data_IF_996098523448
#
_entry.id   IF_996098523448
#
_cell.length_a   1.000
_cell.length_b   1.000
_cell.length_c   1.000
_cell.angle_alpha   90.00
_cell.angle_beta   90.00
_cell.angle_gamma   90.00
#
_symmetry.space_group_name_H-M   'P 1'
#
loop_
_entity.id
_entity.type
_entity.pdbx_description
1 polymer ?
#
# COMPACT_ATOMS: atom_id res chain seq x y z
N UNK A 1 37.82 -12.36 20.54
CA UNK A 1 37.41 -13.33 19.78
C UNK A 1 36.36 -12.12 19.08
N UNK A 2 36.65 -11.35 17.80
CA UNK A 2 35.81 -10.18 17.81
C UNK A 2 34.49 -10.86 16.94
N UNK A 3 33.52 -10.13 17.40
CA UNK A 3 31.66 -10.24 17.17
C UNK A 3 31.67 -9.14 15.82
N UNK A 4 32.38 -9.64 14.18
CA UNK A 4 31.94 -8.89 13.60
C UNK A 4 30.27 -8.68 12.78
N UNK A 5 29.33 -9.47 13.50
CA UNK A 5 28.12 -9.15 13.53
C UNK A 5 27.66 -10.03 12.08
N UNK A 6 28.17 -10.54 12.02
CA UNK A 6 27.86 -10.83 10.34
C UNK A 6 28.37 -12.62 10.82
N UNK A 7 29.51 -12.74 11.08
CA UNK A 7 29.35 -14.54 11.53
C UNK A 7 28.64 -15.07 12.04
N UNK A 8 27.91 -14.80 13.27
CA UNK A 8 27.23 -15.09 14.72
C UNK A 8 25.87 -15.71 14.27
N UNK A 9 26.15 -16.82 14.69
CA UNK A 9 24.23 -17.16 14.63
C UNK A 9 23.65 -16.81 15.33
N UNK A 10 22.13 -16.37 15.16
CA UNK A 10 21.31 -15.80 16.58
C UNK A 10 20.96 -17.15 17.43
N UNK A 11 21.06 -16.45 18.71
CA UNK A 11 20.68 -17.39 20.02
C UNK A 11 19.95 -18.43 19.55
N UNK A 12 18.56 -17.75 19.06
CA UNK A 12 17.50 -18.41 18.87
C UNK A 12 17.89 -20.07 18.03
N UNK A 13 18.97 -19.55 17.07
CA UNK A 13 19.07 -20.71 16.23
C UNK A 13 20.19 -21.67 17.22
N UNK A 14 21.07 -21.28 17.98
CA UNK A 14 21.62 -21.74 19.02
C UNK A 14 21.19 -22.94 19.58
N UNK A 15 20.07 -22.21 20.34
CA UNK A 15 19.41 -23.18 21.00
C UNK A 15 18.35 -24.31 20.86
N UNK A 16 18.67 -24.81 19.03
CA UNK A 16 17.95 -26.16 18.58
C UNK A 16 18.53 -27.21 19.06
N UNK A 17 19.50 -26.76 19.44
CA UNK A 17 20.51 -28.14 19.77
C UNK A 17 22.05 -28.07 20.11
N UNK A 18 22.59 -29.14 20.66
CA UNK A 18 23.87 -28.74 21.33
C UNK A 18 24.89 -28.44 20.45
N UNK A 19 24.85 -28.89 19.16
CA UNK A 19 25.92 -28.68 18.56
C UNK A 19 25.41 -27.71 17.00
N UNK A 20 26.43 -27.17 16.26
CA UNK A 20 25.76 -25.97 15.10
C UNK A 20 25.28 -27.02 13.87
N UNK A 21 25.59 -28.18 14.06
CA UNK A 21 25.08 -29.83 12.78
C UNK A 21 23.69 -30.10 12.98
N UNK A 22 23.50 -30.09 14.62
CA UNK A 22 22.20 -30.17 15.12
C UNK A 22 21.48 -29.60 14.66
N UNK A 23 21.45 -28.01 15.18
CA UNK A 23 21.12 -26.92 15.08
C UNK A 23 20.33 -26.95 13.18
N UNK A 24 21.73 -27.17 12.31
CA UNK A 24 21.30 -26.97 11.01
C UNK A 24 20.40 -27.98 10.54
N UNK A 25 20.18 -29.42 10.87
CA UNK A 25 19.68 -30.47 10.69
C UNK A 25 18.05 -30.09 11.18
N UNK A 26 17.56 -29.41 12.37
CA UNK A 26 16.74 -29.34 13.35
C UNK A 26 16.07 -27.77 11.88
N UNK A 27 17.36 -26.91 11.83
CA UNK A 27 16.39 -25.74 10.94
C UNK A 27 15.93 -25.80 9.53
N UNK A 28 16.92 -27.24 9.24
CA UNK A 28 16.03 -27.51 7.57
C UNK A 28 15.11 -28.01 7.99
N UNK A 29 14.78 -29.47 8.70
CA UNK A 29 13.28 -29.61 9.12
C UNK A 29 12.34 -28.31 9.20
N UNK A 30 12.47 -27.06 9.99
CA UNK A 30 11.47 -26.54 10.12
C UNK A 30 11.40 -25.67 8.47
N UNK A 31 12.16 -25.62 7.81
CA UNK A 31 12.11 -24.72 6.68
C UNK A 31 11.34 -25.83 5.75
N UNK A 32 11.68 -26.78 5.77
CA UNK A 32 10.60 -27.94 4.69
C UNK A 32 9.34 -27.94 5.54
N UNK A 33 9.11 -27.49 6.61
CA UNK A 33 6.94 -27.81 6.98
C UNK A 33 6.34 -26.24 7.36
N UNK A 34 7.47 -25.18 7.02
CA UNK A 34 7.19 -24.14 7.04
C UNK A 34 6.68 -23.36 5.74
N UNK A 35 4.95 -23.12 5.94
CA UNK A 35 4.13 -22.88 5.44
C UNK A 35 3.78 -21.23 6.01
N UNK A 36 4.15 -20.50 4.96
CA UNK A 36 3.80 -18.83 4.79
C UNK A 36 2.26 -18.98 5.07
N UNK A 37 1.78 -18.37 6.02
CA UNK A 37 0.06 -18.44 6.14
C UNK A 37 -0.11 -16.88 5.73
N UNK A 38 -1.53 -17.08 4.86
CA UNK A 38 -1.53 -15.32 4.29
C UNK A 38 -1.87 -14.93 5.01
N UNK A 39 -1.36 -13.33 5.31
CA UNK A 39 -1.64 -12.06 6.77
C UNK A 39 -3.48 -11.94 6.34
N UNK A 40 -3.97 -12.15 7.67
CA UNK A 40 -5.10 -12.07 7.92
C UNK A 40 -5.26 -10.57 7.40
N UNK A 41 -6.16 -10.82 6.28
CA UNK A 41 -6.58 -9.39 5.11
C UNK A 41 -7.83 -8.89 6.20
N UNK A 42 -7.40 -7.95 7.48
CA UNK A 42 -8.43 -6.53 7.51
C UNK A 42 -9.09 -6.28 6.92
N UNK A 43 -10.32 -6.49 6.29
CA UNK A 43 -10.55 -4.62 5.61
C UNK A 43 -10.83 -3.58 5.70
N UNK A 44 -9.83 -2.87 4.86
CA UNK A 44 -9.61 -1.82 5.66
C UNK A 44 -10.86 -0.68 5.73
N UNK A 45 -11.68 -0.47 6.78
CA UNK A 45 -13.00 0.39 6.17
C UNK A 45 -13.28 1.99 6.14
N UNK A 46 -11.57 2.05 5.43
CA UNK A 46 -11.49 3.81 4.65
C UNK A 46 -12.27 4.29 4.11
N UNK A 47 -12.94 3.45 2.92
CA UNK A 47 -13.32 3.58 2.05
C UNK A 47 -15.33 3.79 2.35
N UNK A 48 -15.52 2.71 3.08
CA UNK A 48 -16.85 2.27 3.44
C UNK A 48 -16.90 3.47 4.62
N UNK A 49 -16.19 3.99 5.53
CA UNK A 49 -16.31 4.75 6.76
C UNK A 49 -16.43 6.26 6.22
N UNK A 50 -15.55 7.06 5.48
CA UNK A 50 -15.13 7.91 5.02
C UNK A 50 -16.59 8.61 3.76
N UNK A 51 -16.55 7.83 3.05
CA UNK A 51 -17.37 7.95 1.80
C UNK A 51 -18.92 8.31 2.51
N UNK A 52 -19.06 6.94 3.35
CA UNK A 52 -21.03 7.04 3.78
C UNK A 52 -21.39 8.44 4.57
N UNK A 53 -20.35 9.21 4.90
CA UNK A 53 -20.61 10.60 5.50
C UNK A 53 -20.18 11.63 4.23
N UNK A 54 -19.68 10.98 3.56
CA UNK A 54 -19.14 12.51 2.38
C UNK A 54 -20.15 12.83 1.73
N UNK A 55 -20.93 13.31 1.77
CA UNK A 55 -22.17 14.44 1.28
C UNK A 55 -21.30 14.89 -0.21
N UNK A 56 -21.67 15.63 -1.18
CA UNK A 56 -21.07 16.45 -2.00
C UNK A 56 -21.14 17.80 -1.47
N UNK A 57 -20.22 18.31 -1.05
CA UNK A 57 -20.61 19.36 -0.40
C UNK A 57 -20.14 20.65 -1.99
N UNK A 58 -21.21 21.43 -1.90
CA UNK A 58 -21.04 21.79 -3.18
C UNK A 58 -20.67 23.68 -2.72
N UNK A 59 -19.97 23.70 -1.45
CA UNK A 59 -19.24 24.90 -1.27
C UNK A 59 -17.37 24.75 -1.02
N UNK A 60 -16.82 25.44 -2.26
CA UNK A 60 -15.62 25.45 -1.84
C UNK A 60 -14.93 25.89 -0.52
N UNK A 61 -14.29 24.47 -0.03
CA UNK A 61 -13.45 25.03 1.04
C UNK A 61 -11.91 25.90 1.17
N UNK A 62 -12.79 26.50 2.29
CA UNK A 62 -11.61 27.53 2.36
C UNK A 62 -10.32 26.95 2.63
N UNK A 63 -9.02 27.81 2.29
CA UNK A 63 -7.92 26.29 2.83
C UNK A 63 -7.70 26.61 4.80
N UNK A 64 -7.52 25.68 5.64
CA UNK A 64 -7.78 25.36 6.94
C UNK A 64 -6.56 25.84 6.94
N UNK A 65 -6.04 26.51 8.37
CA UNK A 65 -4.90 26.69 8.75
C UNK A 65 -3.74 25.90 8.85
N UNK A 66 -2.43 26.12 8.02
CA UNK A 66 -1.40 24.80 8.08
C UNK A 66 -1.50 23.96 6.70
N UNK A 67 -2.75 24.22 6.05
CA UNK A 67 -2.91 23.45 4.44
C UNK A 67 -2.08 24.28 3.66
N UNK A 68 -1.05 23.70 3.21
CA UNK A 68 0.05 23.94 1.75
C UNK A 68 -0.64 24.23 0.44
N UNK A 69 -0.06 25.34 -0.08
CA UNK A 69 -1.14 25.57 -1.22
C UNK A 69 -0.81 24.78 -2.44
N UNK A 70 -1.34 23.69 -3.12
CA UNK A 70 -1.14 23.19 -4.11
C UNK A 70 -0.17 23.40 -5.32
N UNK A 71 0.75 23.01 -6.20
CA UNK A 71 0.89 24.07 -7.19
C UNK A 71 0.33 24.06 -8.07
N UNK A 72 -0.82 23.23 -8.66
CA UNK A 72 -2.36 23.08 -8.97
C UNK A 72 -3.10 24.36 -8.97
N UNK A 73 -3.16 25.17 -7.63
CA UNK A 73 -4.03 26.07 -6.88
C UNK A 73 -3.61 27.21 -7.80
N UNK A 74 -2.22 27.38 -8.58
CA UNK A 74 -1.91 28.82 -9.11
C UNK A 74 -2.09 28.18 -10.67
N UNK A 75 -2.39 27.06 -11.14
CA UNK A 75 -2.01 26.65 -12.46
C UNK A 75 -2.90 27.73 -13.17
N UNK A 76 -3.45 28.43 -14.22
CA UNK A 76 -4.13 28.35 -15.22
C UNK A 76 -4.31 27.49 -15.97
N UNK A 77 -5.77 26.57 -15.36
CA UNK A 77 -6.63 25.65 -15.72
C UNK A 77 -7.47 26.00 -16.79
N UNK A 78 -7.64 27.20 -17.71
CA UNK A 78 -8.41 27.89 -18.91
C UNK A 78 -7.19 27.35 -20.15
N UNK A 79 -6.10 26.79 -19.95
CA UNK A 79 -5.44 26.84 -21.23
C UNK A 79 -6.03 25.77 -21.37
N UNK A 80 -6.32 25.54 -22.85
CA UNK A 80 -6.72 24.97 -23.89
C UNK A 80 -6.04 23.87 -24.55
N UNK A 81 -4.82 23.93 -24.44
CA UNK A 81 -3.89 22.86 -24.77
C UNK A 81 -4.30 21.64 -22.92
N UNK A 82 -4.61 21.95 -21.97
CA UNK A 82 -4.76 21.34 -20.66
C UNK A 82 -5.84 20.47 -20.79
N UNK A 83 -7.21 21.45 -21.58
CA UNK A 83 -8.40 20.88 -21.02
C UNK A 83 -8.22 20.09 -22.37
N UNK A 84 -7.85 19.88 -23.62
CA UNK A 84 -8.08 19.08 -24.26
C UNK A 84 -7.72 17.74 -24.81
N UNK A 85 -6.14 17.66 -23.66
CA UNK A 85 -5.48 16.80 -22.87
C UNK A 85 -6.35 15.51 -21.84
N UNK A 86 -7.19 16.70 -21.22
CA UNK A 86 -7.82 16.06 -20.06
C UNK A 86 -9.12 15.30 -20.49
N UNK A 87 -9.42 16.20 -21.55
CA UNK A 87 -10.94 15.58 -21.92
C UNK A 87 -10.72 13.99 -22.84
N UNK A 88 -9.32 14.06 -23.43
CA UNK A 88 -8.76 12.64 -23.87
C UNK A 88 -8.55 11.65 -23.41
N UNK A 89 -8.07 12.01 -21.61
CA UNK A 89 -8.02 11.21 -20.72
C UNK A 89 -9.11 11.10 -19.77
N UNK A 90 -9.83 11.44 -19.74
CA UNK A 90 -11.14 11.03 -19.38
C UNK A 90 -12.04 10.30 -20.50
N UNK A 91 -12.25 10.49 -21.77
CA UNK A 91 -12.72 9.49 -22.69
C UNK A 91 -12.20 8.23 -22.59
N UNK A 92 -10.68 8.32 -22.57
CA UNK A 92 -10.05 6.92 -22.99
C UNK A 92 -10.24 6.22 -21.53
N UNK A 93 -10.36 6.61 -20.49
CA UNK A 93 -10.61 5.93 -18.78
C UNK A 93 -12.06 6.00 -18.50
N UNK A 94 -12.95 6.65 -19.38
CA UNK A 94 -14.53 6.30 -18.70
C UNK A 94 -14.75 4.79 -19.28
N UNK A 95 -15.31 3.83 -17.80
CA UNK A 95 -16.14 2.94 -18.03
C UNK A 95 -17.46 3.08 -18.37
N UNK A 96 -17.36 2.61 -19.61
CA UNK A 96 -19.15 2.47 -20.39
C UNK A 96 -19.15 0.71 -19.46
N UNK A 97 -20.31 1.38 -18.15
CA UNK A 97 -21.08 0.04 -17.48
C UNK A 97 -21.76 -0.35 -18.76
N UNK A 98 -21.68 -1.47 -18.81
CA UNK A 98 -22.43 -2.49 -20.17
C UNK A 98 -23.85 -2.66 -19.77
N UNK A 99 -24.49 -2.07 -20.68
CA UNK A 99 -26.44 -2.03 -20.55
C UNK A 99 -26.67 -3.91 -20.18
N UNK A 100 -27.34 -3.36 -19.07
CA UNK A 100 -27.28 -5.44 -19.08
C UNK A 100 -28.43 -5.47 -20.06
N UNK A 101 -27.77 -6.52 -21.19
CA UNK A 101 -29.57 -6.99 -21.41
C UNK A 101 -30.76 -7.66 -20.41
N UNK A 102 -31.44 -7.10 -20.62
CA UNK A 102 -32.90 -7.72 -20.37
C UNK A 102 -33.98 -8.78 -21.59
#
# INVERSE_FOLDING_TARGET
MSSDGVTTWHPAFLALGKTLDECANIYKGFCQKYRPQPKKVEKNRWGSKLLAGMKPNQKKKGTSPGQLKLFWDELDITNEEIIKAATIFVKANCYTPNPKNK
#
